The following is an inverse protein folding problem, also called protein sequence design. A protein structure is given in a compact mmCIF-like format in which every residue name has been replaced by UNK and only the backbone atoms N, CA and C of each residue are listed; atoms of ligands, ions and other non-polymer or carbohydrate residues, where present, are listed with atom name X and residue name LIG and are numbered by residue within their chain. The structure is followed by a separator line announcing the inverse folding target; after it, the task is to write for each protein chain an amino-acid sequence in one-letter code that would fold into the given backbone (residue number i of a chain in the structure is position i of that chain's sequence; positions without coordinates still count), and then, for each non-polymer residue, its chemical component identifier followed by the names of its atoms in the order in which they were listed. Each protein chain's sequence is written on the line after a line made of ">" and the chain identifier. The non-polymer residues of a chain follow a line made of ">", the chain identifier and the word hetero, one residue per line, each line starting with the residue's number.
data_IF_411267217644
#
_entry.id   IF_411267217644
#
_cell.length_a   1.000
_cell.length_b   1.000
_cell.length_c   1.000
_cell.angle_alpha   90.00
_cell.angle_beta   90.00
_cell.angle_gamma   90.00
#
_symmetry.space_group_name_H-M   'P 1'
#
loop_
_entity.id
_entity.type
_entity.pdbx_description
1 polymer ?
#
# COMPACT_ATOMS: atom_id res chain seq x y z
N UNK A 1 -10.27 1.65 -5.27
CA UNK A 1 -9.46 2.26 -6.44
C UNK A 1 -8.88 0.57 -7.71
N UNK A 2 -8.94 1.28 -9.16
CA UNK A 2 -8.81 0.49 -10.11
C UNK A 2 -6.86 -0.05 -9.63
N UNK A 3 -6.52 -0.99 -10.35
CA UNK A 3 -5.76 -1.51 -10.49
C UNK A 3 -5.48 -2.05 -12.12
N UNK A 4 -4.04 -1.00 -12.49
CA UNK A 4 -3.86 -1.25 -13.89
C UNK A 4 -1.87 -1.43 -13.73
N UNK A 5 -1.89 -2.10 -14.93
CA UNK A 5 -0.18 -2.35 -15.26
C UNK A 5 0.09 -0.66 -15.57
N UNK A 6 1.79 -0.96 -15.16
CA UNK A 6 2.59 0.18 -15.24
C UNK A 6 1.80 1.79 -14.54
N UNK A 7 0.99 1.65 -13.83
CA UNK A 7 0.16 2.03 -12.66
C UNK A 7 0.86 2.36 -11.21
N UNK A 8 0.90 3.59 -11.11
CA UNK A 8 1.46 3.61 -9.40
C UNK A 8 0.20 3.32 -8.54
N UNK A 9 0.34 2.78 -7.49
CA UNK A 9 -0.50 2.80 -6.43
C UNK A 9 0.17 3.45 -5.42
N UNK A 10 -0.93 4.43 -4.68
CA UNK A 10 -0.27 5.09 -3.45
C UNK A 10 -0.57 5.28 -2.65
N UNK A 11 -0.42 4.81 -1.23
CA UNK A 11 -1.39 4.60 -0.14
C UNK A 11 -0.99 5.35 0.42
N UNK A 12 -1.79 6.76 1.41
CA UNK A 12 -0.99 7.25 3.09
C UNK A 12 -1.04 6.73 3.94
N UNK A 13 -0.06 7.17 4.46
CA UNK A 13 0.41 6.39 5.80
C UNK A 13 1.17 7.20 6.77
N UNK A 14 0.07 6.70 8.31
CA UNK A 14 0.12 7.68 9.40
C UNK A 14 1.34 6.71 10.06
N UNK A 15 1.62 7.78 11.23
CA UNK A 15 2.51 6.80 12.42
C UNK A 15 1.83 6.17 13.49
N UNK A 16 2.16 4.79 13.64
CA UNK A 16 1.47 4.33 14.46
C UNK A 16 1.72 4.53 15.78
N UNK A 17 1.33 4.94 16.62
CA UNK A 17 1.27 5.57 17.89
C UNK A 17 -0.12 5.93 18.75
N UNK A 18 -0.28 5.95 20.06
CA UNK A 18 -1.63 6.11 20.24
C UNK A 18 -2.68 6.92 19.93
N UNK A 19 -2.41 7.69 19.22
CA UNK A 19 -3.02 9.11 18.78
C UNK A 19 -3.37 8.35 17.59
N UNK A 20 -3.41 7.51 16.60
CA UNK A 20 -3.55 7.03 15.57
C UNK A 20 -4.97 7.13 15.23
N UNK A 21 -6.07 6.98 15.92
CA UNK A 21 -7.57 6.72 16.00
C UNK A 21 -8.03 8.36 15.87
N UNK A 22 -7.05 9.84 16.59
CA UNK A 22 -7.53 10.65 16.41
C UNK A 22 -7.26 11.42 14.84
N UNK A 23 -6.39 10.29 14.39
CA UNK A 23 -5.63 11.69 13.03
C UNK A 23 -6.94 11.65 11.86
N UNK A 24 -6.55 12.40 11.27
CA UNK A 24 -7.73 13.35 9.83
C UNK A 24 -6.70 12.40 8.56
N UNK A 25 -7.96 11.28 8.04
CA UNK A 25 -7.95 10.48 6.93
C UNK A 25 -6.87 11.63 5.35
N UNK A 26 -7.50 12.89 5.91
CA UNK A 26 -7.19 13.88 4.42
C UNK A 26 -6.02 14.50 4.84
N UNK A 27 -5.12 14.43 5.99
CA UNK A 27 -3.48 14.87 6.59
C UNK A 27 -2.68 13.72 6.80
N UNK A 28 -2.42 12.78 5.78
CA UNK A 28 -1.26 11.71 6.36
C UNK A 28 -0.02 12.40 6.29
N UNK A 29 0.86 11.67 7.49
CA UNK A 29 2.07 11.82 7.79
C UNK A 29 3.16 11.76 6.33
N UNK A 30 3.36 10.55 6.13
CA UNK A 30 3.90 9.88 4.83
C UNK A 30 2.66 9.28 3.66
N UNK A 31 3.50 9.33 2.37
CA UNK A 31 2.90 8.50 1.10
C UNK A 31 3.50 7.51 0.73
N UNK A 32 3.25 6.56 0.29
CA UNK A 32 4.34 5.57 -0.24
C UNK A 32 3.41 5.36 -1.68
N UNK A 33 3.91 5.53 -2.46
CA UNK A 33 3.96 4.94 -3.72
C UNK A 33 4.72 3.53 -4.54
N UNK A 34 3.83 2.66 -5.47
CA UNK A 34 4.57 1.31 -5.84
C UNK A 34 4.22 1.02 -7.14
N UNK A 35 4.98 1.04 -7.74
CA UNK A 35 4.66 0.77 -9.09
C UNK A 35 3.73 -0.71 -9.50
N UNK A 36 3.09 -0.86 -10.32
CA UNK A 36 2.20 -2.15 -10.52
C UNK A 36 2.65 -2.90 -11.38
N UNK A 37 3.84 -3.70 -11.21
CA UNK A 37 4.40 -4.57 -12.31
C UNK A 37 3.77 -5.68 -12.28
N UNK A 38 4.09 -6.95 -13.25
CA UNK A 38 3.09 -7.82 -13.40
C UNK A 38 3.27 -8.86 -12.42
N UNK A 39 4.06 -8.91 -11.27
CA UNK A 39 4.37 -9.92 -10.42
C UNK A 39 3.63 -9.25 -9.13
N UNK A 40 3.35 -7.94 -8.92
CA UNK A 40 3.13 -7.48 -7.91
C UNK A 40 1.26 -7.88 -7.81
N UNK A 41 1.11 -7.19 -9.26
CA UNK A 41 -0.38 -7.43 -9.45
C UNK A 41 -0.90 -8.59 -9.68
N UNK A 42 -0.21 -9.78 -9.95
CA UNK A 42 -0.32 -11.35 -10.34
C UNK A 42 -0.20 -11.81 -8.09
N UNK A 43 0.15 -11.13 -7.69
CA UNK A 43 0.49 -11.47 -5.90
C UNK A 43 -1.07 -10.32 -5.35
N UNK A 44 -1.39 -9.23 -5.83
CA UNK A 44 -2.22 -8.94 -5.36
C UNK A 44 -3.76 -9.02 -5.67
N UNK A 45 -3.93 -10.02 -6.86
CA UNK A 45 -4.83 -10.86 -7.24
C UNK A 45 -5.46 -12.06 -6.52
N UNK A 46 -4.88 -12.13 -5.62
CA UNK A 46 -4.99 -13.42 -4.51
C UNK A 46 -6.26 -13.04 -3.87
N UNK A 47 -6.75 -14.11 -3.74
CA UNK A 47 -8.23 -14.07 -2.59
C UNK A 47 -7.90 -15.23 -0.94
N UNK A 48 -7.26 -14.29 0.11
CA UNK A 48 -7.10 -15.03 0.87
C UNK A 48 -8.33 -15.05 1.75
N UNK A 49 -8.45 -16.51 2.49
CA UNK A 49 -9.42 -16.74 3.26
C UNK A 49 -9.94 -15.90 4.10
N UNK A 50 -11.12 -15.29 4.63
CA UNK A 50 -11.71 -14.68 5.95
C UNK A 50 -10.33 -14.48 7.30
N UNK A 51 -10.15 -15.66 7.69
CA UNK A 51 -9.00 -16.07 8.89
C UNK A 51 -7.42 -15.61 8.32
N UNK A 52 -6.98 -15.45 7.10
CA UNK A 52 -5.94 -15.31 6.57
C UNK A 52 -5.50 -14.19 6.02
N UNK A 53 -4.13 -13.69 5.28
CA UNK A 53 -3.69 -12.64 5.15
C UNK A 53 -2.65 -12.69 4.15
N UNK A 54 -2.15 -12.49 3.38
CA UNK A 54 -0.97 -12.46 2.64
C UNK A 54 0.05 -11.00 2.50
N UNK A 55 1.53 -11.44 3.02
CA UNK A 55 1.90 -10.63 3.34
C UNK A 55 3.07 -10.11 1.83
N UNK A 56 3.19 -9.05 1.47
CA UNK A 56 3.94 -8.58 0.34
C UNK A 56 5.16 -7.41 0.19
N UNK A 57 6.39 -8.20 0.67
CA UNK A 57 7.32 -7.26 0.69
C UNK A 57 8.13 -6.32 -0.47
N UNK A 58 7.35 -5.07 -0.72
CA UNK A 58 8.28 -4.23 -1.78
C UNK A 58 9.28 -3.96 -1.86
N UNK A 59 10.41 -4.04 -2.79
CA UNK A 59 11.34 -3.70 -2.94
C UNK A 59 11.61 -2.55 -3.64
N UNK A 60 10.98 -2.05 -4.79
CA UNK A 60 10.89 -0.61 -5.34
C UNK A 60 9.67 -0.28 -4.69
N UNK A 61 9.90 1.16 -4.07
CA UNK A 61 8.57 2.06 -3.55
C UNK A 61 9.25 3.12 -3.26
N UNK A 62 8.63 4.47 -3.69
CA UNK A 62 8.69 5.75 -3.08
C UNK A 62 8.41 6.05 -2.10
N UNK A 63 8.97 6.86 -0.85
CA UNK A 63 8.17 7.53 -0.21
C UNK A 63 8.12 8.89 0.41
N UNK A 64 6.93 9.67 0.29
CA UNK A 64 7.26 11.16 0.37
C UNK A 64 6.72 11.96 1.71
N UNK A 65 7.31 12.48 2.50
CA UNK A 65 6.62 13.29 3.33
C UNK A 65 5.41 14.51 3.31
N UNK A 66 4.34 14.02 3.66
CA UNK A 66 3.32 15.07 3.40
C UNK A 66 3.40 16.21 4.76
N UNK A 67 4.10 15.22 5.86
CA UNK A 67 3.92 15.89 6.96
C UNK A 67 5.83 16.34 6.57
N UNK A 68 6.17 17.34 7.30
CA UNK A 68 7.57 17.99 6.87
C UNK A 68 8.30 17.56 8.32
N UNK A 69 8.03 17.36 9.47
CA UNK A 69 8.46 16.55 10.71
C UNK A 69 9.26 15.31 10.25
N UNK A 70 9.04 14.69 9.22
CA UNK A 70 9.03 13.46 9.32
C UNK A 70 9.84 13.22 7.91
N UNK A 71 10.79 14.54 6.98
CA UNK A 71 11.12 14.39 5.94
C UNK A 71 12.91 13.91 6.14
N UNK A 72 12.87 13.82 6.88
CA UNK A 72 14.61 12.43 7.31
C UNK A 72 14.48 11.55 7.46
N UNK A 73 13.10 11.18 7.30
CA UNK A 73 13.32 9.67 7.67
C UNK A 73 12.58 8.84 6.38
N UNK A 74 12.23 9.78 5.57
CA UNK A 74 11.90 9.44 4.07
C UNK A 74 13.27 9.32 3.26
N UNK A 75 15.17 9.97 3.92
CA UNK A 75 15.86 9.62 3.18
C UNK A 75 16.56 8.53 3.74
N UNK A 76 16.27 7.47 5.13
CA UNK A 76 16.80 6.89 5.64
C UNK A 76 16.08 5.33 5.10
N UNK A 77 16.90 4.66 5.35
CA UNK A 77 16.91 3.15 4.82
C UNK A 77 15.46 2.78 5.95
N UNK A 78 14.26 2.32 5.27
CA UNK A 78 13.29 1.75 5.90
C UNK A 78 12.81 0.58 5.22
N UNK A 79 11.59 -0.23 5.42
CA UNK A 79 11.09 -1.50 4.79
C UNK A 79 9.75 -1.77 4.67
N UNK A 80 9.64 -1.47 3.52
CA UNK A 80 7.74 -1.72 3.62
C UNK A 80 7.15 -3.00 2.66
N UNK A 81 6.25 -3.10 3.45
CA UNK A 81 5.01 -4.48 3.57
C UNK A 81 4.07 -4.11 2.66
N UNK A 82 3.10 -4.60 2.08
CA UNK A 82 2.20 -4.36 1.80
C UNK A 82 1.23 -5.98 2.33
N UNK A 83 -0.27 -5.31 3.12
CA UNK A 83 -0.91 -6.61 3.21
C UNK A 83 -2.14 -6.44 2.60
N UNK A 84 -2.21 -7.88 2.14
CA UNK A 84 -3.59 -8.36 1.11
C UNK A 84 -4.27 -9.37 2.30
N UNK A 85 -5.50 -8.84 2.41
CA UNK A 85 -6.40 -9.69 3.33
C UNK A 85 -8.27 -9.94 2.46
N UNK A 86 -8.76 -10.79 3.23
CA UNK A 86 -9.96 -11.06 2.27
C UNK A 86 -10.83 -10.09 2.59
N UNK A 87 -11.71 -10.09 1.36
CA UNK A 87 -12.34 -9.09 0.68
C UNK A 87 -11.56 -7.69 -0.30
N UNK A 88 -10.98 -8.06 -1.23
CA UNK A 88 -8.76 -7.58 -1.49
C UNK A 88 -9.22 -6.50 -0.48
N UNK A 89 -8.63 -6.33 0.35
CA UNK A 89 -8.42 -5.29 1.00
C UNK A 89 -6.80 -5.57 1.26
N UNK A 90 -6.53 -4.04 0.88
CA UNK A 90 -5.11 -3.55 0.86
C UNK A 90 -4.68 -2.82 1.83
N UNK A 91 -3.76 -2.94 2.87
CA UNK A 91 -2.93 -1.67 3.33
C UNK A 91 -1.65 -2.07 3.31
N UNK A 92 -0.91 -1.05 3.74
CA UNK A 92 1.02 -0.89 3.77
C UNK A 92 1.27 -0.65 4.90
N UNK A 93 2.79 -1.21 5.51
CA UNK A 93 3.21 -0.88 6.45
C UNK A 93 4.70 -0.73 6.34
N UNK A 94 5.40 0.52 6.94
CA UNK A 94 6.63 0.85 6.43
C UNK A 94 7.32 0.84 7.85
N UNK A 95 8.38 0.31 8.15
CA UNK A 95 9.19 0.73 9.06
C UNK A 95 10.37 0.80 8.80
N UNK A 96 10.57 1.93 9.57
CA UNK A 96 12.06 2.62 9.35
C UNK A 96 13.13 2.33 10.89
N UNK A 97 14.37 2.77 10.54
CA UNK A 97 15.14 2.30 11.36
C UNK A 97 15.40 3.06 12.92
N UNK A 98 14.61 4.05 12.82
CA UNK A 98 14.25 4.86 14.11
C UNK A 98 13.38 4.74 14.93
N UNK A 99 12.96 2.98 14.85
CA UNK A 99 11.79 2.38 15.73
C UNK A 99 10.45 2.98 15.27
N UNK A 100 10.09 3.79 14.10
CA UNK A 100 8.74 4.54 13.96
C UNK A 100 8.21 3.30 12.87
N UNK A 101 7.15 3.15 13.36
CA UNK A 101 6.34 2.48 11.97
C UNK A 101 4.79 3.18 11.73
N UNK A 102 4.93 3.03 10.09
CA UNK A 102 3.67 3.71 9.70
C UNK A 102 3.02 2.66 8.84
N UNK A 103 1.41 3.53 9.29
CA UNK A 103 0.61 2.04 8.97
C UNK A 103 -0.51 2.71 7.62
N UNK A 104 -0.97 2.34 6.51
CA UNK A 104 -2.28 2.94 5.99
C UNK A 104 -3.45 2.04 6.02
N UNK A 105 -4.23 2.98 6.26
CA UNK A 105 -5.63 2.61 6.60
C UNK A 105 -6.27 1.23 5.30
N UNK A 106 -7.21 0.04 5.97
CA UNK A 106 -7.79 -0.62 4.87
C UNK A 106 -8.18 -0.15 3.47
N UNK A 107 -7.78 -0.15 2.34
CA UNK A 107 -8.28 -0.02 1.32
C UNK A 107 -9.18 -1.09 0.09
N UNK A 108 -10.31 -1.09 -0.07
CA UNK A 108 -10.59 -1.81 -0.96
C UNK A 108 -10.30 -1.36 -1.95
N UNK A 109 -9.53 -2.62 -2.99
CA UNK A 109 -9.31 -3.11 -4.25
C UNK A 109 -9.97 -3.55 -4.86
N UNK A 110 -10.63 -2.63 -5.95
CA UNK A 110 -11.49 -3.59 -7.19
C UNK A 110 -10.30 -4.10 -8.20
N UNK A 111 -9.75 -5.26 -8.41
CA UNK A 111 -9.47 -5.64 -9.71
C UNK A 111 -10.26 -5.42 -10.89
N UNK A 112 -9.92 -4.77 -12.00
CA UNK A 112 -10.29 -4.54 -13.23
C UNK A 112 -9.88 -5.38 -13.88
N UNK A 113 -10.02 -6.24 -13.93
CA UNK A 113 -9.93 -7.52 -14.65
C UNK A 113 -10.39 -6.63 -16.44
N UNK A 114 -9.62 -6.17 -17.31
CA UNK A 114 -9.80 -6.09 -18.53
C UNK A 114 -9.85 -7.63 -19.53
N UNK A 115 -11.22 -8.31 -19.05
CA UNK A 115 -11.73 -9.45 -20.05
C UNK A 115 -11.79 -8.38 -21.41
N UNK A 116 -10.79 -8.23 -22.29
CA UNK A 116 -10.42 -7.78 -23.55
C UNK A 116 -11.65 -8.23 -24.12
N UNK A 117 -12.78 -7.59 -24.79
CA UNK A 117 -13.70 -8.37 -25.84
C UNK A 117 -12.81 -9.24 -26.53
N UNK A 118 -12.85 -10.24 -26.44
CA UNK A 118 -12.56 -10.89 -27.35
C UNK A 118 -13.65 -11.50 -28.21
N UNK A 119 -13.88 -10.26 -29.08
CA UNK A 119 -14.71 -10.18 -29.79
C UNK A 119 -14.30 -11.37 -31.19
N UNK A 120 -14.93 -12.85 -30.58
CA UNK A 120 -15.07 -14.14 -31.22
C UNK A 120 -15.55 -13.38 -32.35
N UNK A 121 -14.40 -13.98 -33.50
CA UNK A 121 -14.80 -13.71 -34.81
C UNK A 121 -15.88 -14.56 -35.47
#
# INVERSE_FOLDING_TARGET
>A
MELEQDSSLTLPLFLFDETLNERDLEAPDLLISVLLDDDLLTQLCQNPTPDSSVAITIADYLVEAHNPAFSELVSQAHHAQLTLSHGPLLSAVLDTQSDHTFVSPQMDMMPTFDLGDDEDE
#
